data_IF_009297186174
#
_entry.id   IF_009297186174
#
_cell.length_a   1.000
_cell.length_b   1.000
_cell.length_c   1.000
_cell.angle_alpha   90.00
_cell.angle_beta   90.00
_cell.angle_gamma   90.00
#
_symmetry.space_group_name_H-M   'P 1'
#
loop_
_entity.id
_entity.type
_entity.pdbx_description
1 polymer ?
#
# COMPACT_ATOMS: atom_id res chain seq x y z
N UNK A 1 -8.90 10.73 12.14
CA UNK A 1 -7.62 10.03 12.89
C UNK A 1 -7.92 8.80 13.22
N UNK A 2 -7.68 8.68 14.01
CA UNK A 2 -7.84 7.39 14.67
C UNK A 2 -7.83 6.09 14.01
N UNK A 3 -8.89 6.40 13.23
CA UNK A 3 -9.42 5.05 11.97
C UNK A 3 -8.32 5.00 11.28
N UNK A 4 -8.84 6.30 10.20
CA UNK A 4 -7.72 6.17 9.54
C UNK A 4 -6.30 5.46 9.34
N UNK A 5 -5.72 6.02 10.95
CA UNK A 5 -4.61 5.52 11.10
C UNK A 5 -4.17 4.04 11.16
N UNK A 6 -5.35 3.19 12.39
CA UNK A 6 -5.27 1.83 12.09
C UNK A 6 -5.55 1.33 10.82
N UNK A 7 -6.31 1.67 10.17
CA UNK A 7 -6.42 1.47 8.68
C UNK A 7 -4.99 1.50 8.05
N UNK A 8 -4.28 2.05 8.24
CA UNK A 8 -3.00 2.43 7.39
C UNK A 8 -1.83 2.03 7.81
N UNK A 9 -2.47 1.21 9.40
CA UNK A 9 -1.47 0.41 9.89
C UNK A 9 -1.84 -0.90 9.37
N UNK A 10 -3.35 -1.72 9.37
CA UNK A 10 -3.28 -2.74 8.86
C UNK A 10 -2.97 -3.26 7.55
N UNK A 11 -3.26 -2.12 6.67
CA UNK A 11 -2.92 -2.31 5.11
C UNK A 11 -1.36 -1.96 4.90
N UNK A 12 -0.47 -1.27 5.53
CA UNK A 12 0.94 -1.61 5.65
C UNK A 12 1.48 -3.17 6.18
N UNK A 13 0.88 -3.69 6.93
CA UNK A 13 1.45 -4.67 7.83
C UNK A 13 0.91 -5.77 6.41
N UNK A 14 -0.43 -5.64 6.06
CA UNK A 14 -0.86 -6.46 5.09
C UNK A 14 0.31 -6.52 3.69
N UNK A 15 0.92 -5.57 3.13
CA UNK A 15 1.64 -5.38 1.84
C UNK A 15 2.47 -6.15 2.96
N UNK A 16 3.23 -6.06 3.77
CA UNK A 16 4.48 -6.59 4.58
C UNK A 16 4.30 -8.15 4.39
N UNK A 17 2.94 -8.12 5.08
CA UNK A 17 2.81 -9.93 5.16
C UNK A 17 2.70 -10.35 3.70
N UNK A 18 2.42 -9.99 3.21
CA UNK A 18 1.51 -10.37 1.92
C UNK A 18 2.82 -11.12 0.57
N UNK A 19 3.44 -9.53 0.46
CA UNK A 19 4.94 -9.72 -0.27
C UNK A 19 5.69 -10.62 0.56
N UNK A 20 5.65 -10.75 2.11
CA UNK A 20 6.44 -12.05 2.40
C UNK A 20 6.43 -12.96 2.09
N UNK A 21 4.95 -13.42 2.08
CA UNK A 21 4.24 -14.99 1.77
C UNK A 21 4.54 -15.00 -0.09
N UNK A 22 4.27 -13.40 -0.89
CA UNK A 22 4.16 -14.20 -2.29
C UNK A 22 5.89 -14.62 -2.43
N UNK A 23 6.76 -13.92 -2.17
CA UNK A 23 8.23 -13.99 -2.56
C UNK A 23 8.87 -15.41 -1.57
N UNK A 24 8.33 -15.82 -0.86
CA UNK A 24 9.10 -16.82 0.05
C UNK A 24 9.19 -17.79 -1.13
N UNK A 25 10.65 -18.61 -1.28
CA UNK A 25 11.32 -19.06 -2.15
C UNK A 25 9.92 -19.13 -3.63
N UNK A 26 10.06 -18.01 -4.39
CA UNK A 26 9.48 -18.12 -5.45
C UNK A 26 10.34 -17.36 -6.30
N UNK A 27 12.18 -17.11 -6.31
CA UNK A 27 12.79 -16.70 -6.94
C UNK A 27 12.73 -15.26 -7.46
N UNK A 28 11.82 -14.67 -7.02
CA UNK A 28 11.57 -12.93 -7.67
C UNK A 28 12.88 -12.51 -7.11
N UNK A 29 13.21 -11.22 -7.99
CA UNK A 29 14.07 -10.02 -8.38
C UNK A 29 13.81 -9.39 -6.77
N UNK A 30 14.41 -9.11 -6.15
CA UNK A 30 14.42 -8.31 -4.93
C UNK A 30 14.42 -6.87 -4.66
N UNK A 31 14.28 -6.08 -5.83
CA UNK A 31 13.69 -4.75 -6.38
C UNK A 31 12.25 -4.93 -6.44
N UNK A 32 11.76 -5.90 -7.06
CA UNK A 32 9.92 -6.10 -6.84
C UNK A 32 9.78 -6.57 -5.31
N UNK A 33 10.75 -6.99 -4.61
CA UNK A 33 10.02 -7.36 -2.84
C UNK A 33 9.83 -6.10 -2.40
N UNK A 34 11.38 -5.35 -2.03
CA UNK A 34 11.41 -4.52 -1.65
C UNK A 34 10.91 -3.00 -1.52
N UNK A 35 10.08 -2.57 -2.49
CA UNK A 35 9.17 -1.86 -2.67
C UNK A 35 7.93 -1.74 -2.40
N UNK A 36 7.17 -2.84 -1.76
CA UNK A 36 6.28 -3.18 -0.97
C UNK A 36 6.42 -2.75 0.63
N UNK A 37 7.90 -3.29 1.23
CA UNK A 37 8.47 -2.78 2.34
C UNK A 37 8.49 -1.33 2.34
N UNK A 38 8.85 -0.38 1.72
CA UNK A 38 9.31 0.51 1.46
C UNK A 38 8.33 1.76 1.63
N UNK A 39 7.03 1.21 0.36
CA UNK A 39 5.77 1.98 0.77
C UNK A 39 5.06 1.25 1.89
N UNK A 40 5.51 0.27 2.48
CA UNK A 40 4.35 0.14 3.80
C UNK A 40 5.11 0.94 4.65
N UNK A 41 6.18 0.93 4.83
CA UNK A 41 7.03 1.43 5.59
C UNK A 41 6.67 2.38 6.11
N UNK A 42 6.71 3.65 4.69
CA UNK A 42 6.74 5.20 4.66
C UNK A 42 4.86 5.29 5.03
N UNK A 43 3.77 4.43 4.81
CA UNK A 43 2.37 4.22 5.22
C UNK A 43 2.53 4.32 6.68
N UNK A 44 3.41 3.17 7.57
CA UNK A 44 3.52 3.01 9.00
C UNK A 44 3.95 4.60 9.18
N UNK A 45 4.97 4.58 9.03
CA UNK A 45 5.71 6.39 9.56
C UNK A 45 4.75 7.42 9.22
N UNK A 46 4.21 7.65 8.19
CA UNK A 46 2.68 8.50 8.29
C UNK A 46 1.52 8.29 9.05
N UNK A 47 1.12 7.21 9.42
CA UNK A 47 0.34 6.50 10.78
C UNK A 47 0.96 6.88 11.91
N UNK A 48 1.84 6.98 12.20
CA UNK A 48 2.82 6.76 13.37
C UNK A 48 2.98 8.81 13.64
N UNK A 49 3.42 9.61 12.71
CA UNK A 49 3.57 11.09 12.92
C UNK A 49 2.51 11.65 12.83
N UNK A 50 1.13 11.12 11.81
CA UNK A 50 0.01 12.68 11.56
C UNK A 50 -0.86 12.47 13.48
N UNK A 51 -0.26 11.83 14.35
CA UNK A 51 -0.67 11.68 15.56
C UNK A 51 -1.23 13.16 15.88
N UNK A 52 -0.21 14.08 15.60
CA UNK A 52 -0.35 15.49 15.58
C UNK A 52 -0.81 15.93 14.10
N UNK A 53 -2.00 16.74 13.79
CA UNK A 53 -2.33 17.07 12.83
C UNK A 53 -2.11 18.32 12.20
N UNK A 54 -0.89 18.67 12.11
CA UNK A 54 -0.36 19.97 11.27
C UNK A 54 0.02 19.61 9.80
N UNK A 55 -0.05 20.24 9.22
CA UNK A 55 0.10 20.82 7.58
C UNK A 55 0.87 19.54 7.46
N UNK A 56 2.04 19.49 8.34
CA UNK A 56 3.64 18.27 7.65
C UNK A 56 3.29 17.38 8.01
N UNK A 57 2.65 16.87 8.63
CA UNK A 57 1.86 15.33 9.24
C UNK A 57 1.46 14.71 7.96
N UNK A 58 0.05 15.69 8.05
CA UNK A 58 -0.53 15.26 7.76
C UNK A 58 -0.45 15.38 5.83
N UNK A 59 0.52 15.95 5.02
CA UNK A 59 0.83 15.89 3.61
C UNK A 59 1.93 14.69 3.80
N UNK A 60 2.48 14.21 4.94
CA UNK A 60 3.47 12.85 4.38
C UNK A 60 2.16 11.80 4.45
N UNK A 61 1.48 11.94 5.34
CA UNK A 61 0.74 10.73 5.79
C UNK A 61 -0.53 10.34 4.03
N UNK A 62 -0.86 11.84 3.44
CA UNK A 62 -1.18 12.15 2.22
C UNK A 62 -0.39 11.41 1.36
N UNK A 63 0.43 11.84 0.99
CA UNK A 63 2.01 11.30 0.12
C UNK A 63 2.24 9.78 0.49
N UNK A 64 2.37 9.63 1.80
CA UNK A 64 2.03 7.80 1.95
C UNK A 64 1.09 7.02 1.42
N UNK A 65 0.10 7.44 1.42
CA UNK A 65 -1.25 7.05 0.78
C UNK A 65 -0.74 6.91 -1.21
N UNK A 66 -0.49 8.06 -1.48
CA UNK A 66 -0.49 8.47 -2.73
C UNK A 66 0.93 7.68 -3.39
N UNK A 67 1.95 7.04 -2.89
CA UNK A 67 3.06 6.58 -3.46
C UNK A 67 2.51 5.48 -3.40
N UNK A 68 1.50 4.92 -2.80
CA UNK A 68 0.94 3.19 -2.15
C UNK A 68 0.04 3.34 -3.57
N UNK A 69 -0.90 4.05 -3.76
CA UNK A 69 -1.98 3.94 -4.21
C UNK A 69 -1.19 3.96 -6.62
N UNK A 70 -0.21 4.74 -6.27
CA UNK A 70 0.77 4.49 -7.43
C UNK A 70 1.30 3.12 -7.87
N UNK A 71 2.14 2.59 -6.44
CA UNK A 71 2.62 1.54 -6.82
C UNK A 71 1.59 -0.09 -7.05
N UNK A 72 0.55 0.39 -6.11
CA UNK A 72 -0.46 -0.60 -6.59
C UNK A 72 -1.24 -0.46 -7.83
N UNK A 73 -1.49 0.50 -8.48
CA UNK A 73 -1.93 0.97 -10.03
C UNK A 73 -1.60 0.01 -11.22
N UNK A 74 -0.26 -0.18 -11.13
CA UNK A 74 0.60 -0.81 -11.93
C UNK A 74 0.61 -2.32 -11.92
N UNK A 75 0.80 -2.63 -10.23
CA UNK A 75 0.20 -4.28 -10.08
C UNK A 75 -0.84 -4.67 -10.01
N UNK A 76 -1.56 -4.03 -9.96
CA UNK A 76 -3.20 -4.34 -10.22
C UNK A 76 -3.16 -4.11 -11.65
N UNK A 77 -3.85 -3.46 -12.39
CA UNK A 77 -3.74 -3.19 -13.76
C UNK A 77 -3.05 -4.34 -14.65
N UNK A 78 -1.54 -4.27 -14.47
CA UNK A 78 -0.82 -5.17 -15.04
C UNK A 78 -0.99 -6.59 -14.67
N UNK A 79 -2.01 -6.76 -13.77
CA UNK A 79 -1.97 -8.45 -13.57
C UNK A 79 -3.67 -8.89 -14.62
N UNK A 80 -4.75 -7.38 -14.70
CA UNK A 80 -5.63 -7.78 -15.68
C UNK A 80 -5.49 -7.87 -17.23
N UNK A 81 -3.93 -7.27 -17.46
CA UNK A 81 -3.93 -6.36 -19.30
C UNK A 81 -3.24 -7.43 -19.33
N UNK A 82 -1.81 -8.16 -18.66
CA UNK A 82 -0.79 -9.90 -18.80
C UNK A 82 -1.14 -10.43 -18.28
N UNK A 83 -1.93 -11.12 -17.62
CA UNK A 83 -2.09 -12.20 -16.21
C UNK A 83 -1.17 -13.10 -16.59
N UNK A 84 -0.59 -13.70 -17.99
CA UNK A 84 0.35 -14.64 -18.17
C UNK A 84 1.71 -14.16 -17.83
N UNK A 85 2.27 -12.98 -17.67
CA UNK A 85 3.66 -12.35 -17.79
C UNK A 85 3.91 -12.04 -16.36
N UNK A 86 2.53 -12.71 -15.32
CA UNK A 86 2.53 -12.03 -13.72
C UNK A 86 3.00 -13.32 -13.45
N UNK A 87 4.58 -13.24 -12.36
CA UNK A 87 5.06 -13.42 -11.46
C UNK A 87 4.11 -13.95 -10.15
N UNK A 88 2.96 -14.83 -9.81
CA UNK A 88 2.30 -14.44 -8.50
C UNK A 88 2.59 -15.15 -7.41
N UNK A 89 4.16 -15.59 -7.39
CA UNK A 89 4.58 -16.37 -6.12
C UNK A 89 3.74 -17.58 -5.82
N UNK A 90 3.71 -17.64 -4.66
CA UNK A 90 3.08 -18.61 -3.78
C UNK A 90 1.51 -18.34 -4.20
N UNK A 91 0.93 -17.29 -4.54
CA UNK A 91 -0.75 -17.36 -4.72
C UNK A 91 -1.29 -17.55 -6.11
N UNK A 92 -2.63 -18.01 -5.87
CA UNK A 92 -3.24 -18.07 -7.19
C UNK A 92 -3.10 -16.45 -7.70
N UNK A 93 -2.83 -16.98 -9.75
CA UNK A 93 -2.98 -15.12 -10.02
C UNK A 93 -4.50 -14.63 -9.62
N UNK A 94 -5.61 -15.53 -9.48
CA UNK A 94 -6.96 -14.53 -9.38
C UNK A 94 -7.09 -14.25 -7.73
N UNK A 95 -6.22 -14.67 -6.56
CA UNK A 95 -6.36 -14.56 -5.71
C UNK A 95 -5.70 -13.72 -5.51
N UNK A 96 -4.43 -12.99 -5.75
CA UNK A 96 -3.51 -12.22 -6.16
C UNK A 96 -3.86 -10.78 -6.28
N UNK A 97 -4.70 -11.02 -7.62
CA UNK A 97 -4.93 -10.00 -8.64
C UNK A 97 -6.67 -9.38 -7.51
N UNK A 98 -7.39 -10.15 -6.66
CA UNK A 98 -8.52 -9.41 -5.87
C UNK A 98 -7.78 -8.79 -4.82
N UNK A 99 -6.86 -9.23 -4.07
CA UNK A 99 -6.06 -8.81 -2.87
C UNK A 99 -5.57 -7.40 -3.25
N UNK A 100 -4.30 -7.35 -4.52
CA UNK A 100 -3.97 -5.82 -5.26
C UNK A 100 -4.98 -4.84 -5.27
N UNK A 101 -6.74 -5.53 -5.76
CA UNK A 101 -7.10 -4.84 -6.34
C UNK A 101 -7.82 -4.30 -4.79
N UNK A 102 -8.38 -4.80 -3.65
CA UNK A 102 -8.69 -4.20 -2.45
C UNK A 102 -7.92 -3.37 -2.11
N UNK A 103 -6.51 -3.75 -2.21
CA UNK A 103 -5.23 -2.96 -1.56
C UNK A 103 -5.46 -1.44 -2.19
N UNK A 104 -5.39 -1.63 -3.50
CA UNK A 104 -5.67 -0.08 -4.17
C UNK A 104 -6.50 0.46 -4.22
N UNK A 105 -7.78 -0.02 -4.30
CA UNK A 105 -9.17 0.73 -3.33
C UNK A 105 -9.28 1.43 -2.15
N UNK A 106 -8.67 0.11 -1.09
CA UNK A 106 -8.15 1.07 0.29
C UNK A 106 -7.06 1.90 0.16
N UNK A 107 -6.16 2.47 -0.61
CA UNK A 107 -5.05 2.99 -0.87
C UNK A 107 -5.54 4.23 -1.77
N UNK A 108 -6.51 4.19 -2.52
CA UNK A 108 -6.90 5.65 -2.92
C UNK A 108 -7.88 6.02 -2.10
N UNK A 109 -8.55 5.44 -1.26
CA UNK A 109 -9.96 5.94 -0.28
C UNK A 109 -8.85 6.39 1.12
N UNK A 110 -7.80 5.86 1.34
CA UNK A 110 -6.57 6.38 2.19
C UNK A 110 -6.27 7.59 1.69
N UNK A 111 -5.56 7.97 1.13
CA UNK A 111 -5.30 9.38 0.32
C UNK A 111 -6.36 9.94 -0.12
N UNK A 112 -7.28 10.00 -0.33
CA UNK A 112 -8.19 11.50 -0.41
C UNK A 112 -9.33 11.12 0.94
N UNK A 113 -8.60 10.35 2.08
CA UNK A 113 -9.37 10.60 3.27
C UNK A 113 -8.71 11.31 4.09
N UNK A 114 -7.11 11.59 4.44
CA UNK A 114 -5.91 12.13 4.35
C UNK A 114 -6.17 13.79 4.04
N UNK A 115 -5.72 13.44 2.41
CA UNK A 115 -6.33 15.08 1.79
C UNK A 115 -7.55 16.19 2.69
N UNK A 116 -8.83 14.90 2.90
CA UNK A 116 -9.82 15.71 3.02
C UNK A 116 -9.92 16.00 4.83
N UNK A 117 -9.03 15.52 5.37
CA UNK A 117 -8.69 15.62 6.92
C UNK A 117 -8.66 17.18 7.33
N UNK A 118 -8.70 17.69 8.36
CA UNK A 118 -8.67 19.11 8.67
C UNK A 118 -7.22 19.37 9.11
N UNK A 119 -6.65 20.32 8.96
CA UNK A 119 -5.31 21.03 9.43
C UNK A 119 -5.81 22.42 10.32
N UNK A 120 -5.17 21.99 11.76
CA UNK A 120 -4.89 23.52 12.23
C UNK A 120 -3.36 23.74 11.96
N UNK A 121 -3.46 25.33 10.99
CA UNK A 121 -2.92 25.74 10.79
C UNK A 121 -1.35 26.37 11.49
#
# INVERSE_FOLDING_TARGET
MLILRIIAVIHGLSLIAGETYRSWGADRHWLFVVDDYWIAGLLLLGAWLVRSADVRTRALFAAGWGANAGMLYSSFFGKLVEPAATNAGNFGIGVLTLLVGMAFVTAVLGMVASILLPAKA
#
